data_IF_497260729222
#
_entry.id   IF_497260729222
#
_cell.length_a   1.000
_cell.length_b   1.000
_cell.length_c   1.000
_cell.angle_alpha   90.00
_cell.angle_beta   90.00
_cell.angle_gamma   90.00
#
_symmetry.space_group_name_H-M   'P 1'
#
loop_
_entity.id
_entity.type
_entity.pdbx_description
1 polymer ?
#
# COMPACT_ATOMS: atom_id res chain seq x y z
N UNK A 1 69.62 -46.22 33.98
CA UNK A 1 68.49 -45.86 32.75
C UNK A 1 67.47 -45.43 33.26
N UNK A 2 67.12 -44.01 33.80
CA UNK A 2 65.94 -43.64 33.43
C UNK A 2 65.27 -43.15 32.19
N UNK A 3 63.83 -43.76 32.18
CA UNK A 3 62.45 -43.44 31.39
C UNK A 3 62.03 -42.03 31.85
N UNK A 4 62.37 -41.10 30.85
CA UNK A 4 61.67 -39.90 31.33
C UNK A 4 60.28 -40.04 30.65
N UNK A 5 58.80 -39.94 30.84
CA UNK A 5 57.71 -40.30 30.67
C UNK A 5 56.79 -38.67 30.18
N UNK A 6 57.18 -38.07 29.24
CA UNK A 6 56.56 -36.64 28.79
C UNK A 6 55.09 -36.80 28.94
N UNK A 7 54.52 -36.09 29.78
CA UNK A 7 52.89 -36.64 29.49
C UNK A 7 52.59 -34.65 28.83
N UNK A 8 51.70 -35.14 27.57
CA UNK A 8 51.35 -34.37 26.69
C UNK A 8 50.23 -33.88 27.66
N UNK A 9 49.98 -32.93 27.62
CA UNK A 9 48.43 -32.32 28.65
C UNK A 9 48.06 -31.88 27.21
N UNK A 10 46.90 -31.79 26.54
CA UNK A 10 45.59 -31.65 25.39
C UNK A 10 45.31 -30.74 26.16
N UNK A 11 45.12 -29.50 25.88
CA UNK A 11 44.20 -28.36 26.16
C UNK A 11 43.07 -28.31 25.60
N UNK A 12 42.07 -28.55 25.77
CA UNK A 12 41.07 -28.70 25.08
C UNK A 12 40.01 -27.70 25.25
N UNK A 13 40.34 -26.90 23.93
CA UNK A 13 39.68 -25.39 24.07
C UNK A 13 38.44 -25.48 23.52
N UNK A 14 37.24 -25.37 24.72
CA UNK A 14 36.00 -25.20 24.25
C UNK A 14 35.42 -24.17 23.89
N UNK A 15 35.59 -24.18 22.61
CA UNK A 15 35.19 -23.14 22.15
C UNK A 15 33.66 -22.95 22.25
N UNK A 16 33.13 -22.01 22.91
CA UNK A 16 31.56 -21.81 23.30
C UNK A 16 30.97 -20.92 22.07
N UNK A 17 30.67 -21.43 21.26
CA UNK A 17 29.96 -20.61 20.30
C UNK A 17 29.03 -19.90 20.63
N UNK A 18 28.51 -18.52 21.23
CA UNK A 18 27.66 -17.79 21.65
C UNK A 18 27.19 -17.92 20.04
N UNK A 19 25.93 -18.43 20.49
CA UNK A 19 24.67 -18.03 19.68
C UNK A 19 24.14 -16.86 19.65
N UNK A 20 25.17 -15.74 18.99
CA UNK A 20 24.54 -14.18 19.25
C UNK A 20 22.98 -14.87 18.52
N UNK A 21 21.65 -14.68 19.85
CA UNK A 21 20.25 -14.86 19.31
C UNK A 21 19.72 -13.69 18.44
N UNK A 22 19.96 -14.31 17.28
CA UNK A 22 18.89 -13.40 16.05
C UNK A 22 17.87 -12.83 16.51
N UNK A 23 17.75 -11.73 16.71
CA UNK A 23 16.73 -10.55 17.09
C UNK A 23 15.80 -10.99 16.16
N UNK A 24 14.45 -11.37 17.11
CA UNK A 24 13.27 -11.82 16.25
C UNK A 24 12.49 -10.74 15.33
N UNK A 25 12.76 -10.66 14.28
CA UNK A 25 12.08 -9.33 13.96
C UNK A 25 10.89 -10.04 13.19
N UNK A 26 9.91 -8.80 13.55
CA UNK A 26 8.55 -8.89 13.09
C UNK A 26 8.10 -8.25 11.82
N UNK A 27 6.99 -9.22 11.28
CA UNK A 27 6.56 -8.21 9.94
C UNK A 27 5.45 -7.02 10.24
N UNK A 28 5.87 -6.20 9.66
CA UNK A 28 5.13 -4.92 9.77
C UNK A 28 3.73 -4.80 8.76
N UNK A 29 2.74 -4.21 9.86
CA UNK A 29 1.46 -4.61 9.20
C UNK A 29 0.98 -2.85 8.83
N UNK A 30 0.74 -2.85 7.83
CA UNK A 30 0.19 -1.18 7.55
C UNK A 30 -0.97 -1.19 7.17
N UNK A 31 -1.49 -0.13 7.76
CA UNK A 31 -3.32 -0.68 7.95
C UNK A 31 -3.66 0.96 7.24
N UNK A 32 -4.87 0.06 6.29
CA UNK A 32 -5.44 1.24 5.77
C UNK A 32 -7.18 0.99 5.98
N UNK A 33 -7.42 2.23 5.87
CA UNK A 33 -9.31 2.59 6.59
C UNK A 33 -9.95 1.84 5.64
N UNK A 34 -9.85 1.80 3.88
CA UNK A 34 -11.27 1.47 3.41
C UNK A 34 -10.11 0.07 2.31
N UNK A 35 -9.09 -0.62 3.03
CA UNK A 35 -8.15 -1.54 2.20
C UNK A 35 -7.93 -2.31 3.20
N UNK A 36 -7.52 -3.66 2.75
CA UNK A 36 -6.63 -5.05 3.67
C UNK A 36 -5.48 -4.03 3.67
N UNK A 37 -4.46 -4.23 4.96
CA UNK A 37 -3.37 -4.08 5.48
C UNK A 37 -2.36 -4.78 4.26
N UNK A 38 -1.09 -3.78 3.99
CA UNK A 38 0.09 -4.56 3.83
C UNK A 38 0.70 -4.93 4.40
N UNK A 39 1.15 -6.10 4.13
CA UNK A 39 2.07 -6.84 5.16
C UNK A 39 3.59 -6.83 4.92
N UNK A 40 4.43 -6.43 5.78
CA UNK A 40 6.24 -6.04 4.68
C UNK A 40 6.75 -7.48 5.67
N UNK A 41 7.03 -8.24 5.02
CA UNK A 41 7.98 -9.35 5.66
C UNK A 41 9.64 -8.90 5.91
N UNK A 42 9.69 -8.71 6.90
CA UNK A 42 11.30 -8.67 7.65
C UNK A 42 11.90 -9.75 6.96
N UNK A 43 11.44 -11.02 7.38
CA UNK A 43 12.34 -12.23 7.22
C UNK A 43 12.75 -12.83 5.55
N UNK A 44 11.68 -12.52 4.46
CA UNK A 44 11.46 -12.60 3.11
C UNK A 44 12.90 -11.02 3.01
N UNK A 45 13.15 -10.22 3.28
CA UNK A 45 13.91 -8.77 3.13
C UNK A 45 15.18 -9.35 3.41
N UNK A 46 15.27 -9.75 4.86
CA UNK A 46 16.58 -10.03 5.40
C UNK A 46 16.97 -11.40 4.57
N UNK A 47 16.16 -12.28 4.52
CA UNK A 47 17.30 -13.70 3.52
C UNK A 47 17.42 -12.82 2.25
N UNK A 48 16.76 -12.24 1.30
CA UNK A 48 17.26 -11.63 0.19
C UNK A 48 18.32 -10.39 0.50
N UNK A 49 19.07 -9.90 1.42
CA UNK A 49 19.85 -8.91 1.51
C UNK A 49 21.00 -9.17 2.59
N UNK A 50 21.15 -10.76 2.90
CA UNK A 50 21.47 -11.31 3.55
C UNK A 50 21.77 -10.87 5.33
N UNK A 51 20.82 -10.67 5.78
CA UNK A 51 20.58 -10.06 7.09
C UNK A 51 21.44 -8.88 7.30
N UNK A 52 21.90 -8.11 5.81
CA UNK A 52 22.35 -6.92 6.13
C UNK A 52 21.18 -5.38 6.24
N UNK A 53 21.33 -5.36 7.74
CA UNK A 53 20.12 -4.47 8.39
C UNK A 53 20.42 -3.33 7.70
N UNK A 54 21.75 -2.41 7.93
CA UNK A 54 22.37 -1.14 7.43
C UNK A 54 21.24 -0.91 5.70
N UNK A 55 21.17 -1.93 4.86
CA UNK A 55 20.82 -1.68 3.44
C UNK A 55 19.73 -1.01 3.41
N UNK A 56 18.49 -1.19 4.35
CA UNK A 56 17.01 -0.72 4.94
C UNK A 56 17.57 0.74 5.37
N UNK A 57 17.95 0.57 6.94
CA UNK A 57 17.87 1.07 8.07
C UNK A 57 18.73 2.66 8.42
N UNK A 58 20.04 2.00 7.25
CA UNK A 58 20.76 3.35 7.30
C UNK A 58 20.21 4.98 6.33
N UNK A 59 19.81 3.96 5.31
CA UNK A 59 19.63 4.88 4.52
C UNK A 59 17.84 5.35 3.16
N UNK A 60 16.90 4.41 4.08
CA UNK A 60 15.99 3.96 3.45
C UNK A 60 14.60 4.54 4.40
N UNK A 61 15.13 4.22 5.69
CA UNK A 61 14.33 3.65 6.83
C UNK A 61 15.38 4.08 8.20
N UNK A 62 14.74 5.57 9.22
CA UNK A 62 15.12 5.56 10.19
C UNK A 62 14.64 5.11 11.24
N UNK A 63 15.25 4.27 12.15
CA UNK A 63 14.24 3.85 12.96
C UNK A 63 13.85 4.61 14.48
N UNK A 64 14.51 5.76 14.57
CA UNK A 64 14.09 6.83 15.65
C UNK A 64 12.95 7.47 15.09
N UNK A 65 12.64 7.75 13.68
CA UNK A 65 11.62 8.31 12.85
C UNK A 65 10.79 8.08 11.96
N UNK A 66 9.83 7.36 12.99
CA UNK A 66 8.55 6.41 11.94
C UNK A 66 7.73 7.16 10.99
N UNK A 67 8.15 8.20 9.55
CA UNK A 67 7.29 8.74 8.88
C UNK A 67 6.65 7.54 8.40
N UNK A 68 5.30 7.73 7.94
CA UNK A 68 4.48 6.89 6.98
C UNK A 68 4.25 8.19 5.38
N UNK A 69 4.62 7.13 4.63
CA UNK A 69 5.02 7.84 2.95
C UNK A 69 3.68 6.98 2.21
N UNK A 70 3.24 8.25 1.04
CA UNK A 70 2.01 8.11 0.39
C UNK A 70 2.61 7.25 -0.64
N UNK A 71 1.83 6.95 -1.51
CA UNK A 71 2.41 6.12 -2.56
C UNK A 71 2.67 7.22 -3.82
N UNK A 72 2.90 8.78 -3.72
CA UNK A 72 3.21 9.25 -4.56
C UNK A 72 5.08 9.55 -4.28
N UNK A 73 5.12 9.26 -2.96
CA UNK A 73 6.12 9.38 -2.00
C UNK A 73 7.33 8.29 -2.70
N UNK A 74 6.50 7.30 -2.80
CA UNK A 74 7.13 5.74 -2.94
C UNK A 74 7.13 5.47 -4.52
N UNK A 75 6.69 6.44 -5.45
CA UNK A 75 6.97 6.26 -6.84
C UNK A 75 8.18 7.39 -7.14
N UNK A 76 8.55 8.52 -6.20
CA UNK A 76 9.66 9.13 -6.42
C UNK A 76 11.23 8.46 -5.10
N UNK A 77 10.92 7.45 -5.33
CA UNK A 77 12.01 6.35 -4.75
C UNK A 77 12.00 6.45 -2.87
N UNK A 78 11.30 6.97 -2.52
CA UNK A 78 11.46 6.77 -0.95
C UNK A 78 10.86 5.78 -0.26
N UNK A 79 11.15 5.32 0.75
CA UNK A 79 10.41 4.16 1.73
C UNK A 79 10.17 2.72 0.68
N UNK A 80 9.52 1.68 0.38
CA UNK A 80 9.28 0.81 -0.75
C UNK A 80 10.06 1.47 -1.59
N UNK A 81 9.58 2.33 -2.79
CA UNK A 81 9.93 2.57 -3.79
C UNK A 81 11.61 2.98 -4.07
N UNK A 82 12.18 2.90 -3.12
CA UNK A 82 13.96 2.96 -2.83
C UNK A 82 14.47 1.39 -3.43
N UNK A 83 13.88 0.37 -3.28
CA UNK A 83 13.97 -0.56 -3.90
C UNK A 83 13.11 -1.09 -4.78
N UNK A 84 11.90 -1.00 -4.91
CA UNK A 84 10.76 -1.36 -5.78
C UNK A 84 10.51 -0.27 -7.07
N UNK A 85 11.32 -0.73 -7.77
CA UNK A 85 11.55 1.01 -8.62
C UNK A 85 11.74 -0.05 -10.02
N UNK A 86 11.04 -1.16 -10.32
CA UNK A 86 11.45 -2.02 -11.56
C UNK A 86 12.67 -2.29 -11.78
N UNK A 87 13.74 -2.55 -11.01
CA UNK A 87 15.29 -2.52 -11.65
C UNK A 87 15.64 -3.40 -10.60
N UNK A 88 15.65 -3.17 -9.09
CA UNK A 88 16.14 -4.28 -8.46
C UNK A 88 14.72 -4.94 -7.94
N UNK A 89 13.80 -4.92 -7.74
CA UNK A 89 12.43 -5.44 -7.88
C UNK A 89 11.31 -5.03 -8.32
N UNK A 90 10.22 -5.72 -8.17
CA UNK A 90 9.21 -5.12 -8.90
C UNK A 90 8.76 -3.52 -8.70
N UNK A 91 8.36 -2.99 -9.78
CA UNK A 91 7.95 -1.57 -9.38
C UNK A 91 6.82 -1.09 -9.00
N UNK A 92 6.85 -0.19 -7.85
CA UNK A 92 5.73 0.50 -7.22
C UNK A 92 4.83 1.35 -7.81
N UNK A 93 5.23 1.42 -9.42
CA UNK A 93 4.54 2.28 -10.04
C UNK A 93 4.01 1.58 -11.34
N UNK A 94 4.30 -0.07 -11.13
CA UNK A 94 4.13 -0.18 -12.03
C UNK A 94 2.25 -1.11 -11.85
N UNK A 95 1.46 -0.96 -12.84
CA UNK A 95 -0.33 -1.20 -12.67
C UNK A 95 0.03 -2.78 -12.14
N UNK A 96 0.35 -3.62 -13.17
CA UNK A 96 0.58 -4.95 -12.57
C UNK A 96 0.98 -5.63 -11.49
N UNK A 97 1.62 -5.01 -10.43
CA UNK A 97 2.26 -4.92 -9.33
C UNK A 97 1.63 -4.41 -7.65
N UNK A 98 0.54 -3.60 -8.47
CA UNK A 98 -0.01 -3.02 -7.42
C UNK A 98 -0.40 -4.16 -6.20
N UNK A 99 -1.05 -5.47 -6.64
CA UNK A 99 -1.64 -6.70 -5.61
C UNK A 99 -0.40 -7.56 -4.97
N UNK A 100 0.33 -7.18 -5.41
CA UNK A 100 1.70 -7.75 -4.55
C UNK A 100 1.77 -7.00 -3.36
N UNK A 101 1.84 -5.92 -3.21
CA UNK A 101 1.19 -5.16 -1.86
C UNK A 101 0.01 -4.95 -1.50
N UNK A 102 -0.86 -4.99 -2.11
CA UNK A 102 -2.25 -4.49 -2.00
C UNK A 102 -3.02 -5.95 -2.36
N UNK A 103 -3.03 -7.01 -1.88
CA UNK A 103 -3.34 -8.22 -1.91
C UNK A 103 -5.04 -8.39 -1.93
N UNK A 104 -5.63 -7.15 -0.46
CA UNK A 104 -7.02 -7.49 -0.69
C UNK A 104 -8.00 -6.59 -1.63
N UNK A 105 -9.16 -7.05 -1.64
CA UNK A 105 -10.16 -6.19 -2.52
C UNK A 105 -10.24 -4.79 -1.69
N UNK A 106 -10.24 -4.01 -2.87
CA UNK A 106 -10.48 -2.75 -2.07
C UNK A 106 -12.28 -2.69 -1.42
N UNK A 107 -12.63 -2.00 -0.79
CA UNK A 107 -13.74 -1.97 0.20
C UNK A 107 -14.80 -1.30 -0.45
N UNK A 108 -15.58 -1.41 -1.05
CA UNK A 108 -16.84 -0.08 -1.15
C UNK A 108 -17.17 1.01 -0.61
N UNK A 109 -17.54 1.92 -0.82
CA UNK A 109 -17.29 3.41 -0.09
C UNK A 109 -18.98 3.67 -0.17
N UNK A 110 -19.34 4.46 1.16
CA UNK A 110 -20.24 5.10 0.82
C UNK A 110 -20.34 5.91 1.57
N UNK A 111 -20.43 7.36 0.75
CA UNK A 111 -20.49 8.60 1.19
C UNK A 111 -21.82 9.25 2.04
N UNK A 112 -21.30 9.80 3.17
CA UNK A 112 -22.80 10.19 4.10
C UNK A 112 -23.14 11.42 3.35
N UNK A 113 -24.17 12.30 2.89
CA UNK A 113 -24.45 13.63 2.37
C UNK A 113 -25.58 14.01 3.24
N UNK A 114 -25.20 15.18 3.96
CA UNK A 114 -26.09 16.29 4.12
C UNK A 114 -27.24 16.40 3.87
N UNK A 115 -28.74 16.23 3.89
CA UNK A 115 -29.63 16.66 3.30
C UNK A 115 -30.02 15.36 2.11
N UNK A 116 -29.19 14.94 1.73
CA UNK A 116 -29.32 14.16 0.38
C UNK A 116 -29.32 12.07 0.41
N UNK A 117 -28.97 11.80 2.09
CA UNK A 117 -28.97 10.57 2.33
C UNK A 117 -27.52 10.01 1.86
N UNK A 118 -27.36 8.71 1.33
CA UNK A 118 -26.15 7.70 1.15
C UNK A 118 -26.07 8.04 -0.60
N UNK A 119 -24.55 8.34 -0.63
CA UNK A 119 -24.04 7.97 -2.12
C UNK A 119 -23.00 6.89 -2.07
N UNK A 120 -23.08 5.58 -2.89
CA UNK A 120 -22.55 4.47 -3.00
C UNK A 120 -21.17 4.33 -4.12
N UNK A 121 -20.17 3.98 -4.20
CA UNK A 121 -19.16 3.99 -5.03
C UNK A 121 -19.03 2.41 -4.54
N UNK A 122 -19.20 1.56 -5.72
CA UNK A 122 -18.52 -0.14 -5.87
C UNK A 122 -17.27 -0.08 -6.50
N UNK A 123 -16.03 -0.05 -5.68
CA UNK A 123 -15.11 -0.30 -6.37
C UNK A 123 -14.75 -1.67 -7.44
N UNK A 124 -15.75 -3.17 -6.43
CA UNK A 124 -15.86 -4.04 -7.64
C UNK A 124 -16.13 -3.78 -9.00
N UNK A 125 -17.50 -2.77 -8.98
CA UNK A 125 -17.81 -2.84 -10.49
C UNK A 125 -17.18 -2.45 -11.14
N UNK A 126 -16.62 -0.65 -10.70
CA UNK A 126 -15.15 -0.24 -11.25
C UNK A 126 -13.91 -0.95 -12.07
N UNK A 127 -13.42 -1.15 -10.64
CA UNK A 127 -12.41 -2.44 -11.15
C UNK A 127 -12.96 -3.51 -12.56
N UNK A 128 -13.64 -4.52 -12.76
CA UNK A 128 -14.36 -5.08 -13.39
C UNK A 128 -14.33 -4.23 -14.75
N UNK A 129 -15.07 -2.87 -14.71
CA UNK A 129 -15.23 -2.12 -16.49
C UNK A 129 -14.19 -1.72 -16.47
N UNK A 130 -12.97 -1.65 -15.57
CA UNK A 130 -12.04 -1.05 -16.15
C UNK A 130 -10.81 -1.96 -16.59
N UNK A 131 -11.21 -3.40 -16.61
CA UNK A 131 -9.97 -4.06 -16.44
C UNK A 131 -8.89 -4.31 -15.36
N UNK A 132 -8.76 -3.80 -14.24
CA UNK A 132 -8.16 -3.68 -13.17
C UNK A 132 -7.12 -2.15 -13.26
N UNK A 133 -7.38 -1.88 -14.32
CA UNK A 133 -6.99 -0.36 -14.22
C UNK A 133 -6.69 0.82 -12.89
N UNK A 134 -6.25 0.47 -11.50
CA UNK A 134 -5.72 0.69 -10.78
C UNK A 134 -5.72 2.30 -11.10
N UNK A 135 -4.49 2.75 -11.86
CA UNK A 135 -4.12 4.20 -11.91
C UNK A 135 -5.53 5.47 -12.96
N UNK A 136 -6.28 4.01 -13.40
CA UNK A 136 -7.10 5.21 -14.64
C UNK A 136 -8.05 5.93 -13.51
N UNK A 137 -8.10 5.30 -12.08
CA UNK A 137 -8.75 6.42 -10.59
C UNK A 137 -7.75 7.31 -9.69
N UNK A 138 -6.19 6.20 -9.46
CA UNK A 138 -5.75 6.32 -8.28
C UNK A 138 -4.27 7.10 -9.11
N UNK A 139 -4.26 8.56 -9.89
CA UNK A 139 -3.79 8.93 -10.55
C UNK A 139 -3.64 10.18 -10.05
N UNK A 140 -3.74 10.79 -9.22
CA UNK A 140 -3.81 12.09 -8.47
C UNK A 140 -5.14 12.80 -8.65
N UNK A 141 -5.82 12.60 -9.58
CA UNK A 141 -7.18 13.52 -9.83
C UNK A 141 -8.42 12.78 -9.12
N UNK A 142 -8.34 11.07 -9.04
CA UNK A 142 -8.96 10.54 -8.29
C UNK A 142 -8.35 10.37 -6.44
N UNK A 143 -9.05 10.35 -5.46
CA UNK A 143 -8.06 10.59 -4.38
C UNK A 143 -7.88 9.44 -3.93
N UNK A 144 -6.31 9.49 -3.53
CA UNK A 144 -5.75 8.74 -2.12
C UNK A 144 -5.12 9.67 -1.17
N UNK A 145 -6.10 9.26 0.05
CA UNK A 145 -5.77 9.95 1.25
C UNK A 145 -7.06 10.74 2.00
N UNK A 146 -6.69 11.91 2.23
CA UNK A 146 -7.82 12.76 2.85
C UNK A 146 -8.45 13.55 1.78
N UNK A 147 -9.67 12.72 1.23
CA UNK A 147 -10.17 13.24 0.36
C UNK A 147 -11.06 14.91 1.06
N UNK A 148 -10.88 15.64 -0.20
CA UNK A 148 -11.63 16.77 0.00
C UNK A 148 -12.94 16.67 -0.20
N UNK A 149 -14.04 17.19 0.45
CA UNK A 149 -15.10 17.31 -0.30
C UNK A 149 -15.35 17.89 -1.99
N UNK A 150 -15.72 16.56 -2.86
CA UNK A 150 -16.25 17.61 -3.68
C UNK A 150 -17.40 17.79 -4.16
N UNK A 151 -18.15 18.99 -4.44
CA UNK A 151 -19.82 19.18 -4.60
C UNK A 151 -20.22 18.79 -6.02
N UNK A 152 -21.37 18.80 -6.65
CA UNK A 152 -21.60 18.20 -7.66
C UNK A 152 -21.61 19.38 -8.96
N UNK A 153 -21.45 20.51 -8.41
CA UNK A 153 -20.92 21.49 -9.58
C UNK A 153 -19.60 21.28 -10.30
N UNK A 154 -18.73 20.71 -8.82
CA UNK A 154 -17.45 20.51 -9.40
C UNK A 154 -17.38 19.44 -10.28
N UNK A 155 -17.88 18.31 -9.38
CA UNK A 155 -18.23 16.95 -10.54
C UNK A 155 -18.68 17.09 -11.77
N UNK A 156 -19.82 17.82 -12.09
CA UNK A 156 -20.11 18.36 -13.71
C UNK A 156 -19.21 19.16 -14.04
N UNK A 157 -18.23 19.54 -13.94
CA UNK A 157 -16.90 20.52 -15.01
C UNK A 157 -15.61 19.43 -14.41
N UNK A 158 -16.21 18.15 -14.40
CA UNK A 158 -15.57 16.99 -14.69
C UNK A 158 -14.33 16.44 -13.25
N UNK A 159 -14.59 16.86 -11.93
CA UNK A 159 -13.78 16.51 -10.60
C UNK A 159 -14.15 15.15 -10.82
N UNK A 160 -13.64 14.29 -9.99
CA UNK A 160 -13.88 12.81 -9.43
C UNK A 160 -14.78 11.93 -10.66
N UNK A 161 -15.49 11.76 -9.77
CA UNK A 161 -16.53 10.93 -10.96
C UNK A 161 -16.92 11.46 -11.90
N UNK A 162 -17.01 12.98 -12.40
CA UNK A 162 -17.59 13.83 -13.41
C UNK A 162 -16.50 13.33 -14.64
N UNK A 163 -14.99 13.19 -13.77
CA UNK A 163 -13.93 12.80 -15.00
C UNK A 163 -14.33 11.32 -16.02
N UNK A 164 -15.12 10.60 -15.42
CA UNK A 164 -15.75 9.66 -16.10
C UNK A 164 -17.37 9.94 -16.70
N UNK A 165 -18.10 9.69 -15.52
CA UNK A 165 -19.36 9.87 -15.43
C UNK A 165 -19.78 11.76 -15.79
N UNK A 166 -19.56 11.62 -17.79
CA UNK A 166 -19.77 12.79 -18.09
C UNK A 166 -20.59 12.89 -19.35
N UNK A 167 -21.55 11.47 -19.29
CA UNK A 167 -22.36 11.60 -20.38
C UNK A 167 -22.09 11.07 -21.78
N UNK A 168 -20.88 11.11 -22.27
CA UNK A 168 -20.19 10.41 -23.45
C UNK A 168 -20.13 9.19 -23.66
N UNK A 169 -18.97 8.49 -22.46
CA UNK A 169 -19.01 7.12 -22.35
C UNK A 169 -20.13 6.19 -21.33
N UNK A 170 -20.03 6.93 -20.54
CA UNK A 170 -20.86 6.87 -19.23
C UNK A 170 -21.96 7.57 -19.00
N UNK A 171 -22.88 7.15 -18.00
CA UNK A 171 -24.15 8.00 -17.59
C UNK A 171 -23.36 9.32 -16.83
N UNK A 172 -24.29 10.14 -17.16
CA UNK A 172 -23.82 11.89 -16.79
C UNK A 172 -24.18 11.72 -15.22
N UNK A 173 -22.88 12.97 -14.32
CA UNK A 173 -23.38 13.08 -13.15
C UNK A 173 -24.38 13.88 -12.66
N UNK A 174 -24.89 14.64 -13.70
CA UNK A 174 -25.87 15.71 -14.25
C UNK A 174 -27.21 14.71 -14.85
N UNK A 175 -27.79 14.22 -14.73
CA UNK A 175 -28.51 13.08 -15.26
C UNK A 175 -29.39 11.79 -14.80
N UNK A 176 -28.24 11.45 -13.85
CA UNK A 176 -28.38 9.81 -13.41
C UNK A 176 -29.03 9.68 -11.51
N UNK A 177 -29.21 10.68 -11.15
CA UNK A 177 -28.72 10.98 -9.40
C UNK A 177 -29.25 9.73 -8.77
N UNK A 178 -29.88 9.19 -9.10
CA UNK A 178 -30.46 7.74 -7.91
C UNK A 178 -28.91 6.93 -8.31
N UNK A 179 -28.69 6.63 -9.49
CA UNK A 179 -27.92 5.44 -9.68
C UNK A 179 -26.37 5.91 -8.91
N UNK A 180 -26.20 6.68 -8.05
CA UNK A 180 -25.43 7.31 -7.01
C UNK A 180 -25.94 7.66 -5.43
N UNK A 181 -27.02 8.37 -6.04
CA UNK A 181 -27.94 8.87 -4.31
C UNK A 181 -28.73 7.79 -4.16
N UNK A 182 -28.77 6.82 -2.77
CA UNK A 182 -29.88 5.46 -3.01
C UNK A 182 -30.92 6.56 -1.65
N UNK A 183 -31.68 6.21 -2.53
CA UNK A 183 -33.55 6.82 -1.49
C UNK A 183 -33.46 8.27 -2.46
N UNK A 184 -32.97 8.72 -3.18
CA UNK A 184 -33.43 10.19 -3.74
C UNK A 184 -34.44 9.72 -4.30
N UNK A 185 -35.35 10.72 -4.00
CA UNK A 185 -37.03 10.92 -4.44
C UNK A 185 -36.79 12.09 -5.60
N UNK A 186 -37.34 12.19 -7.08
CA UNK A 186 -37.38 13.05 -8.37
C UNK A 186 -37.72 14.19 -7.74
N UNK A 187 -38.77 14.51 -6.31
CA UNK A 187 -38.84 15.88 -5.50
C UNK A 187 -37.82 16.42 -5.33
N UNK A 188 -36.72 15.39 -4.67
CA UNK A 188 -36.05 16.17 -4.19
C UNK A 188 -34.64 16.97 -4.59
N UNK A 189 -34.99 16.49 -6.32
CA UNK A 189 -33.93 17.00 -7.53
C UNK A 189 -34.32 18.31 -7.37
N UNK A 190 -34.00 19.63 -6.93
CA UNK A 190 -34.26 21.10 -7.52
C UNK A 190 -33.53 21.60 -7.22
#
# INVERSE_FOLDING_TARGET
>A
MQKRLSLFVCAVVLFTAACAGAAETKDIRFTFKNSEPVVFSHEFHLQKYHNRCKVCHDGIYNLSKHKRYTMAEMETTKSCGGCHSGIKAFSVSSEKDCIRCHKGKPRDITYRIKGLGEAGFSHSTHIAKTGGACRGCHNGKVITGKAKSVSMAEMEKGATCGACHNGKKIFAVSANCDRCHKGMKPRDIV
#
